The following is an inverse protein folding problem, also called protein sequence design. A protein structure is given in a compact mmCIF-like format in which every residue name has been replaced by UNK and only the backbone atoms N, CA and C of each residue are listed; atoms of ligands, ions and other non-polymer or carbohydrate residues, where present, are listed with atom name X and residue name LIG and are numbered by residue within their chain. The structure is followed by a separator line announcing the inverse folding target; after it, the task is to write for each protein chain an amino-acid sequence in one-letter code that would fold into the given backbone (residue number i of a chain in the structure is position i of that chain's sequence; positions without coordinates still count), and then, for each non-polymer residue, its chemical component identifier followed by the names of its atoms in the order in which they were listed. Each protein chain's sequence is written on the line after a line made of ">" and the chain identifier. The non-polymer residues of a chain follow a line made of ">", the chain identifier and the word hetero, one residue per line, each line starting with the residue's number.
data_IF_232521507534
#
_entry.id   IF_232521507534
#
_cell.length_a   1.000
_cell.length_b   1.000
_cell.length_c   1.000
_cell.angle_alpha   90.00
_cell.angle_beta   90.00
_cell.angle_gamma   90.00
#
_symmetry.space_group_name_H-M   'P 1'
#
loop_
_entity.id
_entity.type
_entity.pdbx_description
1 polymer ?
#
# COMPACT_ATOMS: atom_id res chain seq x y z
N UNK A 1 13.00 22.19 -79.99
CA UNK A 1 11.82 21.98 -78.85
C UNK A 1 11.88 21.37 -78.20
N UNK A 2 12.88 21.44 -77.16
CA UNK A 2 12.63 19.98 -76.03
C UNK A 2 12.29 20.75 -74.93
N UNK A 3 11.31 19.69 -74.39
CA UNK A 3 10.68 20.56 -72.79
C UNK A 3 11.30 19.47 -72.17
N UNK A 4 12.15 19.62 -71.18
CA UNK A 4 12.50 18.86 -70.22
C UNK A 4 11.56 18.95 -68.99
N UNK A 5 10.74 18.12 -68.66
CA UNK A 5 9.74 18.00 -67.23
C UNK A 5 10.67 17.59 -66.41
N UNK A 6 11.24 18.68 -65.19
CA UNK A 6 11.85 18.06 -64.34
C UNK A 6 10.66 17.50 -63.03
N UNK A 7 10.93 16.29 -63.04
CA UNK A 7 9.90 15.72 -61.89
C UNK A 7 10.66 16.02 -60.50
N UNK A 8 10.37 16.94 -59.68
CA UNK A 8 10.81 16.49 -58.57
C UNK A 8 10.06 15.74 -57.77
N UNK A 9 10.75 15.11 -57.34
CA UNK A 9 9.94 13.85 -56.52
C UNK A 9 10.18 14.93 -54.85
N UNK A 10 9.29 15.02 -54.38
CA UNK A 10 9.39 15.01 -52.94
C UNK A 10 9.26 14.54 -52.36
N UNK A 11 10.10 13.65 -51.70
CA UNK A 11 10.14 12.76 -50.82
C UNK A 11 9.55 13.49 -49.46
N UNK A 12 8.37 12.89 -49.25
CA UNK A 12 7.51 13.07 -48.00
C UNK A 12 8.40 12.16 -47.00
N UNK A 13 9.14 12.35 -46.22
CA UNK A 13 9.90 12.24 -45.07
C UNK A 13 8.50 12.29 -43.67
N UNK A 14 7.69 11.02 -44.17
CA UNK A 14 6.92 10.23 -42.90
C UNK A 14 7.97 9.94 -41.84
N UNK A 15 8.24 10.91 -40.88
CA UNK A 15 8.71 10.15 -39.74
C UNK A 15 7.42 9.76 -39.08
N UNK A 16 7.78 9.15 -38.57
CA UNK A 16 6.83 8.37 -37.72
C UNK A 16 6.50 9.00 -36.20
N UNK A 17 5.65 9.65 -36.22
CA UNK A 17 4.70 10.59 -34.95
C UNK A 17 5.13 9.91 -33.90
N UNK A 18 6.00 9.93 -32.87
CA UNK A 18 5.50 9.85 -32.17
C UNK A 18 5.77 7.83 -31.67
N UNK A 19 7.07 7.68 -31.94
CA UNK A 19 6.75 6.33 -30.51
C UNK A 19 6.23 6.95 -29.25
N UNK A 20 4.92 6.37 -29.32
CA UNK A 20 4.48 6.58 -27.98
C UNK A 20 5.50 6.15 -26.68
N UNK A 21 6.28 7.51 -25.96
CA UNK A 21 6.98 6.88 -25.26
C UNK A 21 5.92 6.84 -24.00
N UNK A 22 5.71 5.19 -23.91
CA UNK A 22 5.47 4.77 -22.89
C UNK A 22 5.46 5.76 -21.64
N UNK A 23 4.67 6.30 -21.28
CA UNK A 23 4.59 7.18 -20.30
C UNK A 23 4.92 6.66 -18.80
N UNK A 24 6.33 6.36 -18.16
CA UNK A 24 7.07 5.44 -17.23
C UNK A 24 5.71 5.25 -16.29
N UNK A 25 5.45 4.85 -15.89
CA UNK A 25 4.26 4.51 -14.48
C UNK A 25 5.15 5.73 -13.51
N UNK A 26 4.52 6.29 -12.98
CA UNK A 26 4.92 6.97 -11.78
C UNK A 26 5.40 5.70 -10.52
N UNK A 27 6.55 5.47 -10.41
CA UNK A 27 7.04 4.40 -9.43
C UNK A 27 6.66 4.74 -8.26
N UNK A 28 6.47 5.96 -8.05
CA UNK A 28 5.81 7.05 -6.42
C UNK A 28 4.71 6.97 -6.37
N UNK A 29 3.89 6.26 -7.21
CA UNK A 29 2.67 5.83 -6.78
C UNK A 29 2.70 4.92 -5.99
N UNK A 30 2.43 5.54 -4.56
CA UNK A 30 2.26 4.44 -3.13
C UNK A 30 1.84 3.01 -3.63
N UNK A 31 2.56 2.70 -3.39
CA UNK A 31 2.05 0.81 -3.72
C UNK A 31 0.95 0.92 -2.81
N UNK A 32 -0.04 0.26 -3.55
CA UNK A 32 -1.32 0.28 -2.88
C UNK A 32 -1.32 -1.12 -1.80
N UNK A 33 -1.34 -0.31 -0.59
CA UNK A 33 -1.83 -1.27 0.03
C UNK A 33 -2.79 -2.53 0.16
N UNK A 34 -1.78 -3.80 0.51
CA UNK A 34 -2.50 -4.99 -0.25
C UNK A 34 -3.15 -5.76 1.44
N UNK A 35 -4.43 -6.32 1.62
CA UNK A 35 -5.01 -6.54 2.82
C UNK A 35 -5.86 -7.72 2.48
N UNK A 36 -5.94 -8.93 2.41
CA UNK A 36 -6.84 -9.85 1.85
C UNK A 36 -8.48 -9.79 3.06
N UNK A 37 -9.54 -9.78 2.42
CA UNK A 37 -10.46 -9.67 3.16
C UNK A 37 -10.64 -10.61 4.42
N UNK A 38 -11.65 -10.13 5.69
CA UNK A 38 -11.59 -10.62 6.41
C UNK A 38 -10.47 -11.17 7.20
N UNK A 39 -9.29 -10.14 6.87
CA UNK A 39 -7.85 -10.09 7.91
C UNK A 39 -7.83 -8.71 7.79
N UNK A 40 -7.19 -8.61 9.38
CA UNK A 40 -6.21 -7.36 10.02
C UNK A 40 -5.21 -7.37 9.63
N UNK A 41 -4.49 -6.60 8.88
CA UNK A 41 -2.99 -6.13 8.29
C UNK A 41 -2.28 -4.85 8.60
N UNK A 42 -1.21 -4.99 9.46
CA UNK A 42 -0.15 -4.02 9.89
C UNK A 42 0.69 -4.03 8.78
N UNK A 43 1.53 -2.81 8.82
CA UNK A 43 2.36 -2.19 7.70
C UNK A 43 3.60 -1.92 8.75
N UNK A 44 4.73 -2.05 8.19
CA UNK A 44 6.10 -1.74 8.66
C UNK A 44 6.03 -0.08 8.34
N UNK A 45 5.40 0.57 7.75
CA UNK A 45 5.48 2.69 7.26
C UNK A 45 4.14 2.35 7.68
N UNK A 46 3.86 4.32 7.83
CA UNK A 46 2.55 5.08 8.26
C UNK A 46 1.59 4.68 7.19
N UNK A 47 2.20 4.47 5.74
CA UNK A 47 1.03 4.87 4.34
C UNK A 47 0.50 3.52 3.84
N UNK A 48 0.92 2.13 4.84
CA UNK A 48 0.55 0.38 4.15
C UNK A 48 2.08 0.32 3.67
N UNK A 49 2.70 0.88 3.14
CA UNK A 49 3.93 0.50 2.81
C UNK A 49 4.79 -0.29 3.87
N UNK A 50 5.97 -1.34 3.33
CA UNK A 50 6.68 -2.02 3.87
C UNK A 50 6.86 -3.40 3.98
N UNK A 51 7.29 -4.15 5.02
CA UNK A 51 6.77 -5.66 5.66
C UNK A 51 5.12 -5.58 5.86
N UNK A 52 4.68 -6.38 5.97
CA UNK A 52 2.72 -6.57 6.10
C UNK A 52 2.68 -7.85 6.65
N UNK A 53 1.93 -7.96 8.20
CA UNK A 53 1.31 -8.79 8.88
C UNK A 53 0.13 -8.87 8.49
N UNK A 54 -0.71 -10.44 8.60
CA UNK A 54 -1.97 -10.31 8.23
C UNK A 54 -2.28 -11.55 9.02
N UNK A 55 -3.57 -10.77 10.17
CA UNK A 55 -3.80 -11.49 11.50
C UNK A 55 -5.75 -11.71 11.00
N UNK A 56 -5.46 -13.14 11.80
CA UNK A 56 -6.88 -13.68 11.98
C UNK A 56 -7.30 -13.44 14.00
N UNK A 57 -6.26 -13.92 13.75
CA UNK A 57 -6.42 -14.05 16.07
C UNK A 57 -5.73 -13.00 16.57
N UNK A 58 -5.23 -12.40 16.34
CA UNK A 58 -3.98 -11.42 16.84
C UNK A 58 -2.73 -12.10 16.65
N UNK A 59 -1.59 -10.90 17.59
CA UNK A 59 -0.37 -11.15 17.42
C UNK A 59 0.42 -10.81 19.02
N UNK A 60 0.76 -11.14 19.86
CA UNK A 60 1.81 -10.59 21.01
C UNK A 60 3.04 -10.29 20.51
N UNK A 61 2.95 -10.06 19.77
CA UNK A 61 4.76 -9.42 19.25
C UNK A 61 5.01 -9.29 17.68
N UNK A 62 4.68 -8.16 16.84
CA UNK A 62 4.82 -8.49 15.46
C UNK A 62 6.66 -8.87 14.65
N UNK A 63 7.30 -8.65 15.96
CA UNK A 63 8.87 -9.36 15.37
C UNK A 63 8.67 -10.83 15.46
N UNK A 64 7.42 -11.63 15.56
CA UNK A 64 7.29 -12.91 15.55
C UNK A 64 7.22 -13.32 13.67
N UNK A 65 6.94 -12.25 12.80
CA UNK A 65 6.32 -11.92 11.50
C UNK A 65 7.81 -11.17 10.75
N UNK A 66 8.53 -10.79 11.91
CA UNK A 66 9.97 -10.16 11.01
C UNK A 66 9.53 -8.73 10.75
N UNK A 67 8.44 -8.16 11.70
CA UNK A 67 8.22 -7.17 11.78
C UNK A 67 8.81 -5.97 12.74
N UNK A 68 9.97 -5.37 12.47
CA UNK A 68 10.31 -4.58 13.70
C UNK A 68 9.67 -3.53 14.49
N UNK A 69 8.34 -3.17 13.62
CA UNK A 69 7.53 -2.58 14.74
C UNK A 69 6.57 -2.37 13.13
N UNK A 70 5.25 -1.80 13.55
CA UNK A 70 4.04 -1.50 12.65
C UNK A 70 3.55 0.16 12.88
N UNK A 71 3.21 0.59 11.76
CA UNK A 71 2.58 2.28 11.79
C UNK A 71 1.64 2.15 10.74
N UNK A 72 1.04 1.58 10.42
CA UNK A 72 -0.33 1.85 10.11
C UNK A 72 -0.82 0.12 9.73
N UNK A 73 -2.61 0.52 9.98
CA UNK A 73 -3.21 -0.87 9.76
C UNK A 73 -4.07 -0.86 8.93
N UNK A 74 -4.71 -2.03 7.97
CA UNK A 74 -5.99 -1.58 7.96
C UNK A 74 -6.76 -2.94 8.41
N UNK A 75 -8.16 -2.58 8.71
CA UNK A 75 -8.91 -3.72 9.16
C UNK A 75 -10.22 -4.22 8.37
N UNK A 76 -10.08 -5.42 7.75
CA UNK A 76 -10.66 -5.83 6.59
C UNK A 76 -11.39 -6.77 7.26
N UNK A 77 -12.20 -6.62 8.72
CA UNK A 77 -13.21 -7.62 9.35
C UNK A 77 -14.08 -6.83 9.97
N UNK A 78 -14.81 -7.45 10.23
CA UNK A 78 -16.27 -7.17 11.17
C UNK A 78 -16.23 -6.96 12.42
N UNK A 79 -14.66 -7.03 13.17
CA UNK A 79 -14.69 -7.03 14.57
C UNK A 79 -13.31 -5.56 14.90
N UNK A 80 -13.43 -5.30 16.18
CA UNK A 80 -12.67 -4.07 16.42
C UNK A 80 -11.40 -4.78 16.61
N UNK A 81 -10.40 -4.49 16.66
CA UNK A 81 -8.58 -4.43 16.59
C UNK A 81 -8.14 -3.50 17.71
N UNK A 82 -7.68 -4.08 18.50
CA UNK A 82 -6.86 -3.38 19.34
C UNK A 82 -5.26 -3.35 18.92
N UNK A 83 -4.40 -1.82 19.51
CA UNK A 83 -3.15 -2.28 18.79
C UNK A 83 -2.37 -1.62 19.69
N UNK A 84 -1.04 -2.31 20.47
CA UNK A 84 -0.24 -1.35 21.38
C UNK A 84 1.05 -1.39 21.00
N UNK A 85 1.67 -0.26 21.63
CA UNK A 85 2.65 0.01 21.43
C UNK A 85 3.76 -0.66 21.99
N UNK A 86 3.92 -1.97 22.84
CA UNK A 86 4.49 -2.53 22.90
C UNK A 86 4.50 -4.00 22.80
N UNK A 87 5.58 -5.19 22.79
CA UNK A 87 4.48 -6.16 22.85
C UNK A 87 3.40 -6.52 23.98
N UNK A 88 3.08 -7.79 23.90
CA UNK A 88 2.13 -8.73 24.96
C UNK A 88 1.27 -7.63 25.49
N UNK A 89 0.50 -6.81 24.62
CA UNK A 89 -0.71 -5.78 24.93
C UNK A 89 -0.39 -4.94 25.49
N UNK A 90 0.71 -3.92 25.42
CA UNK A 90 1.49 -3.50 26.46
C UNK A 90 1.56 -1.74 26.12
N UNK A 91 1.64 -1.25 26.83
CA UNK A 91 1.55 0.45 26.37
C UNK A 91 0.48 1.08 25.64
N UNK A 92 0.68 2.18 24.80
CA UNK A 92 -0.04 3.07 24.56
C UNK A 92 -0.97 2.11 23.62
N UNK A 93 -2.17 2.40 23.09
CA UNK A 93 -3.34 1.36 22.99
C UNK A 93 -3.78 2.36 21.43
N UNK A 94 -4.55 1.85 20.74
CA UNK A 94 -4.94 2.59 19.71
C UNK A 94 -6.57 1.03 19.20
N UNK A 95 -7.37 1.70 18.57
CA UNK A 95 -8.45 1.25 18.59
C UNK A 95 -9.09 1.32 17.35
N UNK A 96 -8.83 -0.02 16.28
CA UNK A 96 -8.95 0.39 14.72
C UNK A 96 -10.82 -0.18 14.45
N UNK A 97 -11.33 0.65 14.26
CA UNK A 97 -13.30 0.26 13.95
C UNK A 97 -13.25 -1.12 12.81
N UNK A 98 -13.81 -1.49 12.77
CA UNK A 98 -14.48 -3.14 12.13
C UNK A 98 -14.51 -2.37 10.34
N UNK A 99 -13.38 -3.12 9.69
CA UNK A 99 -13.81 -2.62 8.47
C UNK A 99 -13.44 -1.09 7.60
N UNK A 100 -12.50 -0.38 9.17
CA UNK A 100 -11.74 0.79 8.92
C UNK A 100 -10.46 0.69 7.65
N UNK A 101 -11.03 1.30 6.70
CA UNK A 101 -9.67 1.25 5.43
C UNK A 101 -8.55 2.26 6.16
N UNK A 102 -7.10 2.17 5.41
CA UNK A 102 -6.08 1.79 5.94
C UNK A 102 -5.47 3.30 6.51
N UNK A 103 -5.18 3.22 8.37
CA UNK A 103 -4.94 4.13 8.98
C UNK A 103 -3.85 4.05 9.31
N UNK A 104 -2.91 5.56 10.00
CA UNK A 104 -1.89 5.66 10.78
C UNK A 104 -1.79 5.54 11.81
N UNK A 105 -0.84 4.72 12.30
CA UNK A 105 -1.06 4.46 14.08
C UNK A 105 -1.06 5.26 15.04
N UNK A 106 0.12 6.86 14.31
CA UNK A 106 0.75 7.85 15.09
C UNK A 106 2.15 7.33 15.59
N UNK A 107 2.48 6.63 15.76
CA UNK A 107 3.75 5.61 15.76
C UNK A 107 4.23 4.14 15.83
N UNK A 108 4.63 3.83 16.31
CA UNK A 108 5.35 2.53 15.91
C UNK A 108 4.43 1.40 17.23
N UNK A 109 4.38 0.70 16.40
CA UNK A 109 3.43 -0.67 17.55
C UNK A 109 3.42 -1.90 17.46
N UNK A 110 3.38 -2.72 18.44
CA UNK A 110 4.23 -4.38 18.36
C UNK A 110 3.45 -5.51 18.68
N UNK A 111 1.82 -4.74 19.35
CA UNK A 111 0.75 -6.31 19.27
C UNK A 111 -0.71 -5.79 18.94
N UNK A 112 -1.58 -7.20 19.19
CA UNK A 112 -2.54 -6.40 18.42
C UNK A 112 -3.60 -7.51 18.79
N UNK A 113 -4.41 -7.62 19.30
CA UNK A 113 -5.85 -8.21 19.06
C UNK A 113 -7.23 -7.76 19.01
N UNK A 114 -7.91 -8.90 18.15
CA UNK A 114 -9.23 -8.66 18.32
C UNK A 114 -10.14 -8.60 19.09
N UNK A 115 -11.15 -7.61 19.08
CA UNK A 115 -12.22 -6.87 20.32
C UNK A 115 -13.34 -7.41 19.95
N UNK A 116 -14.52 -7.54 20.89
CA UNK A 116 -16.25 -7.68 20.53
C UNK A 116 -16.61 -6.78 20.61
N UNK A 117 -15.29 -5.42 21.13
CA UNK A 117 -16.52 -4.16 21.16
C UNK A 117 -15.03 -2.57 21.13
N UNK A 118 -15.58 -2.06 21.11
CA UNK A 118 -14.88 -0.69 21.49
C UNK A 118 -14.07 -0.39 22.63
N UNK A 119 -13.39 -1.85 23.05
CA UNK A 119 -12.52 -1.78 24.24
C UNK A 119 -11.52 -3.00 24.30
N UNK A 120 -10.56 -2.46 24.32
CA UNK A 120 -9.36 -3.47 24.72
C UNK A 120 -9.17 -3.87 26.51
#
# INVERSE_FOLDING_TARGET
>A
MRITVSIVAAAALLLPAGAAVASPVPQSAAATAVCSIDHFCLYEYSDGTGRRGSYLNGTDDVKRQNLPSVRSAWNRTNQYWCVWSQAEYMGTKVIVQPNEGLRQLGGAFRSALPASAARC
#
